data_IF_950263504546
#
_entry.id   IF_950263504546
#
_cell.length_a   1.000
_cell.length_b   1.000
_cell.length_c   1.000
_cell.angle_alpha   90.00
_cell.angle_beta   90.00
_cell.angle_gamma   90.00
#
_symmetry.space_group_name_H-M   'P 1'
#
loop_
_entity.id
_entity.type
_entity.pdbx_description
1 polymer ?
#
# COMPACT_ATOMS: atom_id res chain seq x y z
N UNK A 1 -2.55 -14.37 -1.96
CA UNK A 1 -2.36 -13.02 -2.71
C UNK A 1 -0.70 -12.75 -1.68
N UNK A 2 0.73 -12.52 -2.86
CA UNK A 2 1.46 -12.21 -2.38
C UNK A 2 1.15 -10.89 -1.18
N UNK A 3 2.99 -10.92 -0.79
CA UNK A 3 3.44 -9.70 0.28
C UNK A 3 2.91 -9.20 -0.75
N UNK A 4 3.46 -8.26 -1.71
CA UNK A 4 3.93 -7.47 -2.50
C UNK A 4 2.54 -6.78 -3.10
N UNK A 5 1.66 -7.95 -3.22
CA UNK A 5 -0.02 -7.55 -3.72
C UNK A 5 -0.56 -6.67 -2.53
N UNK A 6 -0.10 -7.65 -1.43
CA UNK A 6 -0.72 -6.92 -0.08
C UNK A 6 -0.48 -5.86 0.06
N UNK A 7 0.89 -5.41 0.34
CA UNK A 7 1.14 -3.63 0.51
C UNK A 7 0.77 -2.89 -0.78
N UNK A 8 0.91 -3.17 -2.09
CA UNK A 8 -0.09 -2.35 -3.16
C UNK A 8 -1.33 -2.51 -2.22
N UNK A 9 -2.14 -2.86 -2.10
CA UNK A 9 -3.64 -2.66 -1.93
C UNK A 9 -3.20 -1.83 -0.80
N UNK A 10 -2.79 -2.14 0.33
CA UNK A 10 -2.56 -1.24 1.42
C UNK A 10 -2.64 0.35 1.23
N UNK A 11 -1.82 0.41 0.26
CA UNK A 11 -1.36 1.55 -0.29
C UNK A 11 -2.47 2.54 -0.69
N UNK A 12 -2.69 1.88 -1.27
CA UNK A 12 -4.22 2.11 -2.70
C UNK A 12 -5.25 2.62 -1.45
N UNK A 13 -5.62 1.38 -0.36
CA UNK A 13 -6.33 2.07 0.77
C UNK A 13 -5.96 3.19 1.32
N UNK A 14 -4.82 3.34 1.97
CA UNK A 14 -4.20 4.53 2.37
C UNK A 14 -4.56 5.44 2.15
N UNK A 15 -4.73 5.72 0.74
CA UNK A 15 -4.94 6.89 -0.17
C UNK A 15 -5.94 7.39 -0.49
N UNK A 16 -6.99 6.04 -0.33
CA UNK A 16 -8.16 6.48 -0.83
C UNK A 16 -9.37 6.11 0.18
N UNK A 17 -9.11 6.10 1.76
CA UNK A 17 -9.80 5.81 2.71
C UNK A 17 -10.60 6.94 3.00
N UNK A 18 -11.90 6.44 3.27
CA UNK A 18 -13.10 7.63 3.71
C UNK A 18 -12.65 8.68 4.92
N UNK A 19 -12.11 8.09 5.76
CA UNK A 19 -11.60 8.62 7.57
C UNK A 19 -10.05 8.35 7.58
N UNK A 20 -9.69 9.90 8.55
CA UNK A 20 -8.45 9.43 9.21
C UNK A 20 -8.25 7.77 9.69
N UNK A 21 -8.83 7.62 10.55
CA UNK A 21 -8.80 6.28 11.55
C UNK A 21 -8.74 5.13 10.22
N UNK A 22 -9.55 5.04 9.33
CA UNK A 22 -8.86 3.59 8.34
C UNK A 22 -8.02 4.37 7.64
N UNK A 23 -7.37 5.19 7.09
CA UNK A 23 -6.23 5.78 6.67
C UNK A 23 -5.03 5.01 7.47
N UNK A 24 -4.86 4.92 8.90
CA UNK A 24 -4.20 4.79 9.60
C UNK A 24 -4.11 3.59 9.88
N UNK A 25 -5.12 2.85 9.46
CA UNK A 25 -5.13 1.31 10.12
C UNK A 25 -4.44 0.95 8.91
N UNK A 26 -4.26 1.52 7.28
CA UNK A 26 -4.08 1.24 6.21
C UNK A 26 -2.56 0.98 6.51
N UNK A 27 -2.63 2.41 6.78
CA UNK A 27 -0.71 2.83 6.64
C UNK A 27 0.39 2.33 7.43
N UNK A 28 -0.43 1.77 8.77
CA UNK A 28 0.44 1.12 9.77
C UNK A 28 0.05 -0.97 9.15
N UNK A 29 -0.72 -1.16 8.45
CA UNK A 29 -0.79 -2.34 7.72
C UNK A 29 0.75 -2.31 6.50
N UNK A 30 0.51 -0.99 5.98
CA UNK A 30 1.57 -0.57 4.97
C UNK A 30 3.20 -1.12 5.41
N UNK A 31 3.26 -0.63 6.85
CA UNK A 31 4.34 -0.15 7.55
C UNK A 31 4.76 -1.79 7.79
N UNK A 32 3.84 -2.38 8.59
CA UNK A 32 4.40 -3.94 8.47
C UNK A 32 4.66 -4.61 7.45
N UNK A 33 4.08 -4.68 6.44
CA UNK A 33 4.61 -5.04 5.12
C UNK A 33 5.27 -4.95 4.62
N UNK A 34 5.70 -3.48 4.44
CA UNK A 34 6.91 -3.11 3.83
C UNK A 34 8.44 -3.44 4.57
N UNK A 35 8.40 -3.60 6.30
CA UNK A 35 9.16 -4.41 6.89
C UNK A 35 9.99 -6.00 6.28
N UNK A 36 8.48 -6.38 5.91
CA UNK A 36 8.95 -7.98 5.65
C UNK A 36 9.75 -8.09 3.92
N UNK A 37 9.76 -6.91 3.63
CA UNK A 37 9.94 -6.94 1.78
C UNK A 37 11.14 -6.27 1.66
N UNK A 38 12.52 -6.44 0.54
CA UNK A 38 13.36 -5.66 0.40
C UNK A 38 12.48 -4.16 -0.26
N UNK A 39 13.78 -2.91 0.03
CA UNK A 39 13.44 -1.62 -0.76
C UNK A 39 13.53 -2.00 -2.47
N UNK A 40 13.61 -2.87 -2.96
CA UNK A 40 13.08 -2.58 -4.60
C UNK A 40 11.67 -2.87 -4.32
N UNK A 41 11.48 -4.01 -3.84
CA UNK A 41 10.20 -4.09 -3.82
C UNK A 41 8.58 -3.49 -3.41
N UNK A 42 8.95 -2.22 -2.26
CA UNK A 42 8.29 -1.31 -1.49
C UNK A 42 8.35 -0.94 -2.63
N UNK A 43 9.62 -0.02 -3.21
CA UNK A 43 9.45 1.20 -4.45
C UNK A 43 8.65 0.41 -5.44
N UNK A 44 8.51 -0.75 -5.91
CA UNK A 44 7.56 -1.46 -6.69
C UNK A 44 6.30 -1.56 -6.38
N UNK A 45 6.00 -1.85 -5.72
CA UNK A 45 4.73 -1.59 -4.87
C UNK A 45 4.02 0.03 -4.83
N UNK A 46 4.78 0.78 -4.13
CA UNK A 46 4.49 2.34 -4.35
C UNK A 46 3.88 2.65 -5.96
N UNK A 47 4.88 2.24 -7.18
CA UNK A 47 4.93 2.91 -8.09
C UNK A 47 3.25 2.15 -8.97
N UNK A 48 3.45 0.86 -8.16
CA UNK A 48 1.86 -0.25 -8.57
C UNK A 48 0.36 0.41 -8.51
N UNK A 49 0.58 1.32 -6.78
CA UNK A 49 -0.27 1.84 -6.07
C UNK A 49 -0.77 2.98 -6.85
N UNK A 50 0.45 3.60 -7.71
CA UNK A 50 0.27 5.04 -8.21
C UNK A 50 -0.34 4.70 -9.35
N UNK A 51 0.08 4.12 -10.19
CA UNK A 51 -0.42 3.20 -11.09
C UNK A 51 -2.17 3.44 -11.30
N UNK A 52 -2.44 2.42 -10.50
CA UNK A 52 -4.06 2.00 -10.09
C UNK A 52 -4.70 3.11 -9.84
N UNK A 53 -4.33 4.28 -8.43
CA UNK A 53 -4.54 5.13 -8.22
C UNK A 53 -4.90 6.19 -9.88
N UNK A 54 -4.08 6.19 -10.55
CA UNK A 54 -4.11 6.80 -11.77
C UNK A 54 -5.06 6.60 -13.27
N UNK A 55 -5.16 5.63 -12.75
CA UNK A 55 -6.09 4.83 -14.28
C UNK A 55 -7.32 4.68 -13.23
N UNK A 56 -7.72 5.37 -12.34
CA UNK A 56 -9.26 5.30 -11.79
C UNK A 56 -9.90 6.87 -11.54
#
# INVERSE_FOLDING_TARGET
MTQTQALTQALVLAITAPDDQKAQMAIDLSLELAMRLNAADVERCKADALLILGTT
#
